data_IF_965059970710
#
_entry.id   IF_965059970710
#
_cell.length_a   1.000
_cell.length_b   1.000
_cell.length_c   1.000
_cell.angle_alpha   90.00
_cell.angle_beta   90.00
_cell.angle_gamma   90.00
#
_symmetry.space_group_name_H-M   'P 1'
#
loop_
_entity.id
_entity.type
_entity.pdbx_description
1 polymer ?
#
# COMPACT_ATOMS: atom_id res chain seq x y z
N UNK A 1 12.49 27.38 43.28
CA UNK A 1 12.23 25.89 43.09
C UNK A 1 10.73 25.72 42.46
N UNK A 2 10.92 25.46 40.91
CA UNK A 2 9.53 24.58 40.44
C UNK A 2 10.31 24.07 39.18
N UNK A 3 10.08 22.63 38.72
CA UNK A 3 10.53 21.88 37.82
C UNK A 3 10.22 22.06 36.60
N UNK A 4 11.22 21.82 35.73
CA UNK A 4 11.29 21.76 34.36
C UNK A 4 10.24 20.80 33.79
N UNK A 5 9.32 20.57 33.79
CA UNK A 5 8.58 19.73 32.61
C UNK A 5 8.97 20.07 31.15
N UNK A 6 9.93 19.72 30.82
CA UNK A 6 9.77 19.82 29.37
C UNK A 6 9.79 18.61 28.70
N UNK A 7 8.51 18.13 28.68
CA UNK A 7 7.63 17.35 27.81
C UNK A 7 8.17 17.72 26.24
N UNK A 8 9.00 17.06 26.15
CA UNK A 8 9.82 17.20 24.72
C UNK A 8 8.78 16.06 23.78
N UNK A 9 8.00 16.86 23.55
CA UNK A 9 6.98 16.11 22.04
C UNK A 9 8.14 16.06 21.17
N UNK A 10 8.45 14.77 21.12
CA UNK A 10 9.34 14.38 20.06
C UNK A 10 7.89 14.15 19.01
N UNK A 11 8.35 15.09 17.88
CA UNK A 11 7.76 14.75 16.58
C UNK A 11 7.89 13.65 16.24
N UNK A 12 7.07 12.32 16.36
CA UNK A 12 6.92 11.51 15.83
C UNK A 12 6.72 11.79 14.39
N UNK A 13 8.53 11.91 13.89
CA UNK A 13 8.56 11.43 12.21
C UNK A 13 7.91 10.94 11.90
N UNK A 14 6.62 10.88 11.84
CA UNK A 14 6.20 9.98 10.91
C UNK A 14 6.61 9.49 9.36
N UNK A 15 7.81 8.19 9.34
CA UNK A 15 8.87 8.24 8.85
C UNK A 15 8.47 8.09 6.99
N UNK A 16 8.35 8.99 6.38
CA UNK A 16 7.31 9.12 4.82
C UNK A 16 7.65 7.46 4.50
N UNK A 17 6.10 6.81 3.89
CA UNK A 17 6.06 5.41 3.65
C UNK A 17 7.50 5.08 2.42
N UNK A 18 8.06 4.06 2.47
CA UNK A 18 8.84 4.21 1.18
C UNK A 18 8.07 3.47 0.09
N UNK A 19 6.97 3.01 0.41
CA UNK A 19 5.98 2.57 -0.53
C UNK A 19 4.50 1.99 0.36
N UNK A 20 3.69 1.27 -0.41
CA UNK A 20 2.42 1.17 -0.02
C UNK A 20 1.61 0.13 -0.52
N UNK A 21 0.78 -0.53 0.99
CA UNK A 21 0.02 -1.83 0.69
C UNK A 21 -1.40 -1.35 -0.36
N UNK A 22 -1.54 -1.76 -1.19
CA UNK A 22 -2.99 -0.73 -2.08
C UNK A 22 -3.58 -2.35 -2.33
N UNK A 23 -4.97 -2.40 -2.24
CA UNK A 23 -6.11 -2.89 -2.52
C UNK A 23 -6.93 -3.27 -4.03
N UNK A 24 -7.02 -3.84 -4.62
CA UNK A 24 -7.74 -3.44 -5.80
C UNK A 24 -9.25 -4.15 -5.77
N UNK A 25 -10.21 -3.74 -6.01
CA UNK A 25 -11.30 -4.41 -6.14
C UNK A 25 -11.79 -4.42 -7.35
N UNK A 26 -12.14 -5.33 -7.87
CA UNK A 26 -12.61 -5.30 -8.99
C UNK A 26 -14.12 -5.14 -9.34
N UNK A 27 -15.10 -5.05 -10.37
CA UNK A 27 -16.52 -4.74 -10.54
C UNK A 27 -17.24 -6.20 -10.32
N UNK A 28 -16.20 -6.76 -10.98
CA UNK A 28 -16.63 -8.62 -11.56
C UNK A 28 -16.89 -9.57 -10.04
N UNK A 29 -18.37 -10.18 -9.69
CA UNK A 29 -19.04 -10.54 -8.67
C UNK A 29 -18.91 -12.18 -9.23
N UNK A 30 -18.09 -12.34 -8.32
CA UNK A 30 -17.90 -14.07 -8.54
C UNK A 30 -18.46 -15.04 -7.08
N UNK A 31 -19.11 -15.82 -7.26
CA UNK A 31 -19.29 -16.90 -6.61
C UNK A 31 -19.43 -16.00 -4.65
N UNK A 32 -20.42 -15.47 -5.07
CA UNK A 32 -20.51 -14.10 -3.84
C UNK A 32 -19.74 -13.05 -3.38
N UNK A 33 -18.82 -13.03 -4.50
CA UNK A 33 -17.72 -11.89 -3.43
C UNK A 33 -16.81 -11.40 -5.08
N UNK A 34 -16.44 -10.22 -4.33
CA UNK A 34 -16.03 -9.73 -5.63
C UNK A 34 -14.06 -10.05 -5.74
N UNK A 35 -13.84 -9.52 -6.87
CA UNK A 35 -12.38 -10.42 -7.49
C UNK A 35 -11.87 -9.10 -6.71
N UNK A 36 -10.70 -9.51 -5.65
CA UNK A 36 -9.92 -8.77 -4.67
C UNK A 36 -8.31 -9.11 -4.37
N UNK A 37 -7.44 -8.45 -5.45
CA UNK A 37 -6.31 -8.75 -5.46
C UNK A 37 -4.89 -7.19 -4.28
N UNK A 38 -4.36 -7.87 -3.54
CA UNK A 38 -3.21 -6.73 -2.85
C UNK A 38 -2.13 -6.83 -4.16
N UNK A 39 -1.94 -5.45 -3.75
CA UNK A 39 -0.55 -5.11 -4.67
C UNK A 39 0.25 -4.19 -3.70
N UNK A 40 1.79 -4.19 -4.23
CA UNK A 40 2.81 -3.99 -3.06
C UNK A 40 3.83 -2.32 -4.07
N UNK A 41 3.79 -1.56 -3.95
CA UNK A 41 4.58 -0.18 -5.08
C UNK A 41 5.33 0.34 -3.79
N UNK A 42 6.72 0.40 -4.23
CA UNK A 42 7.73 0.74 -3.53
C UNK A 42 7.98 1.98 -4.29
N UNK A 43 6.86 3.14 -4.01
CA UNK A 43 6.95 4.47 -4.58
C UNK A 43 6.55 5.21 -2.99
N UNK A 44 7.30 6.45 -2.79
CA UNK A 44 6.88 7.26 -1.26
C UNK A 44 5.84 8.02 -1.75
N UNK A 45 5.30 8.38 -3.23
CA UNK A 45 4.42 9.48 -3.16
C UNK A 45 3.23 8.36 -3.35
N UNK A 46 1.82 8.96 -3.08
CA UNK A 46 0.54 8.31 -2.49
C UNK A 46 0.03 7.98 -3.85
N UNK A 47 -0.03 9.51 -4.85
CA UNK A 47 -0.80 9.22 -5.90
C UNK A 47 -0.21 8.69 -6.93
N UNK A 48 0.98 8.31 -7.29
CA UNK A 48 2.20 8.02 -8.08
C UNK A 48 1.82 6.50 -7.85
N UNK A 49 1.93 5.83 -6.61
CA UNK A 49 1.79 4.68 -6.53
C UNK A 49 0.75 4.12 -6.41
N UNK A 50 -0.49 4.73 -6.58
CA UNK A 50 -1.92 4.51 -6.87
C UNK A 50 -1.84 4.34 -8.33
N UNK A 51 -1.15 5.67 -9.24
CA UNK A 51 -1.51 5.28 -10.64
C UNK A 51 -0.45 4.29 -10.92
N UNK A 52 0.54 3.75 -10.71
CA UNK A 52 1.56 2.80 -11.39
C UNK A 52 0.40 1.62 -11.08
N UNK A 53 0.14 1.18 -9.76
CA UNK A 53 -0.69 -0.60 -9.73
C UNK A 53 -2.15 -0.20 -10.77
N UNK A 54 -2.41 1.35 -10.81
CA UNK A 54 -3.88 1.24 -11.99
C UNK A 54 -3.00 0.97 -13.55
N UNK A 55 -2.35 1.01 -13.75
CA UNK A 55 -1.21 0.65 -14.86
C UNK A 55 -1.12 -0.54 -14.77
N UNK A 56 -0.36 -1.69 -13.91
CA UNK A 56 0.33 -2.61 -13.57
C UNK A 56 -0.98 -3.50 -13.86
N UNK A 57 -1.93 -2.87 -13.18
CA UNK A 57 -3.31 -4.02 -13.14
C UNK A 57 -4.01 -4.17 -14.09
N UNK A 58 -4.20 -2.59 -15.34
CA UNK A 58 -4.96 -2.54 -16.57
C UNK A 58 -6.19 -1.83 -15.91
N UNK A 59 -6.37 -1.68 -14.69
CA UNK A 59 -7.65 -0.83 -14.09
C UNK A 59 -8.54 0.09 -14.51
N UNK A 60 -7.75 0.66 -15.44
CA UNK A 60 -8.10 1.98 -16.01
C UNK A 60 -9.01 2.85 -15.57
N UNK A 61 -10.03 2.45 -14.89
CA UNK A 61 -11.36 2.78 -14.43
C UNK A 61 -12.46 2.03 -13.67
N UNK A 62 -12.06 0.45 -13.69
CA UNK A 62 -12.80 -0.67 -13.59
C UNK A 62 -13.08 -0.86 -12.20
N UNK A 63 -12.15 -0.82 -11.37
CA UNK A 63 -11.46 -1.28 -10.27
C UNK A 63 -11.53 -0.19 -9.09
N UNK A 64 -11.49 -0.12 -7.94
CA UNK A 64 -11.47 0.23 -7.02
C UNK A 64 -10.23 0.03 -6.25
N UNK A 65 -9.37 1.09 -6.34
CA UNK A 65 -8.16 0.77 -5.31
C UNK A 65 -8.29 1.98 -4.07
N UNK A 66 -7.97 1.24 -3.12
CA UNK A 66 -7.83 1.12 -2.12
C UNK A 66 -6.37 1.23 -1.07
N UNK A 67 -5.45 2.35 -0.49
CA UNK A 67 -4.42 2.17 0.31
C UNK A 67 -4.36 1.50 1.53
N UNK A 68 -4.24 0.01 1.69
CA UNK A 68 -4.42 -0.53 3.37
C UNK A 68 -3.47 0.28 4.23
N UNK A 69 -1.98 0.15 3.70
CA UNK A 69 -1.20 0.20 4.85
C UNK A 69 -0.13 1.37 3.98
N UNK A 70 0.82 2.18 4.98
CA UNK A 70 2.20 2.41 4.03
C UNK A 70 3.02 1.37 4.65
N UNK A 71 4.04 0.90 3.89
CA UNK A 71 5.06 -0.06 3.63
C UNK A 71 6.46 0.52 3.79
N UNK A 72 7.39 -0.62 4.65
CA UNK A 72 8.90 0.19 4.73
C UNK A 72 9.35 -0.54 3.39
N UNK A 73 10.42 -0.06 3.65
CA UNK A 73 11.37 -0.71 2.33
C UNK A 73 11.71 -2.23 2.28
N UNK A 74 12.02 -2.36 3.60
CA UNK A 74 12.47 -3.68 4.05
C UNK A 74 11.51 -5.46 3.61
N UNK A 75 9.97 -4.77 3.92
CA UNK A 75 9.24 -5.46 3.86
C UNK A 75 8.42 -5.48 2.19
N UNK A 76 8.80 -4.43 1.39
CA UNK A 76 8.73 -4.13 0.14
C UNK A 76 9.95 -5.49 -0.58
N UNK A 77 10.98 -4.88 -0.05
CA UNK A 77 12.21 -6.10 -0.90
C UNK A 77 12.04 -7.55 -0.35
N UNK A 78 11.34 -7.69 0.88
CA UNK A 78 11.29 -9.40 1.44
C UNK A 78 10.03 -10.06 -0.06
N UNK A 79 9.17 -9.05 -0.29
CA UNK A 79 7.70 -9.34 -1.07
C UNK A 79 8.87 -8.93 -2.46
N UNK A 80 9.71 -8.73 -2.79
CA UNK A 80 10.96 -8.81 -4.23
C UNK A 80 10.06 -7.22 -4.60
N UNK A 81 10.35 -6.29 -4.55
CA UNK A 81 9.34 -5.01 -5.34
C UNK A 81 10.84 -4.00 -4.64
N UNK A 82 11.27 -3.25 -6.09
CA UNK A 82 12.36 -2.55 -6.09
C UNK A 82 11.87 -1.21 -5.55
N UNK A 83 12.75 -0.23 -5.26
CA UNK A 83 12.42 1.03 -5.54
C UNK A 83 11.70 1.74 -6.80
N UNK A 84 10.50 2.54 -7.10
CA UNK A 84 9.83 2.58 -8.48
C UNK A 84 8.92 1.74 -8.66
N UNK A 85 9.00 0.07 -8.52
CA UNK A 85 8.02 -0.77 -8.71
C UNK A 85 6.96 -0.68 -8.30
N UNK A 86 6.35 -1.80 -8.85
CA UNK A 86 4.60 -2.28 -8.07
C UNK A 86 4.77 -3.90 -8.73
N UNK A 87 4.14 -4.69 -7.87
CA UNK A 87 3.91 -6.33 -7.74
C UNK A 87 3.01 -6.45 -7.24
N UNK A 88 2.11 -7.35 -7.63
CA UNK A 88 0.90 -8.03 -7.45
C UNK A 88 1.25 -8.92 -6.28
N UNK A 89 0.85 -8.84 -5.45
CA UNK A 89 1.34 -9.95 -3.91
C UNK A 89 0.66 -11.50 -4.70
N UNK A 90 1.87 -12.04 -4.27
CA UNK A 90 1.38 -13.98 -4.45
C UNK A 90 0.28 -14.60 -4.25
N UNK A 91 0.04 -14.41 -2.60
CA UNK A 91 -1.10 -14.80 -2.02
C UNK A 91 -2.63 -14.32 -3.00
N UNK A 92 -2.71 -15.23 -3.40
CA UNK A 92 -4.28 -14.65 -3.70
C UNK A 92 -4.97 -14.50 -2.24
N UNK A 93 -6.00 -14.00 -1.91
CA UNK A 93 -7.19 -13.81 -1.22
C UNK A 93 -8.09 -15.02 -0.99
N UNK A 94 -7.51 -16.32 -0.49
CA UNK A 94 -8.23 -17.52 -0.43
C UNK A 94 -9.53 -17.18 0.71
N UNK A 95 -10.64 -15.74 0.28
CA UNK A 95 -11.49 -16.32 1.27
C UNK A 95 -12.63 -17.64 1.22
N UNK A 96 -12.46 -18.32 2.50
CA UNK A 96 -13.36 -19.37 2.62
C UNK A 96 -14.72 -19.03 3.07
#
# INVERSE_FOLDING_TARGET
MQRKNSDAITPRFERPADGYEILVTWPDFREGHHDQEIWYANVSDQAEAVRLVQQACGALNDAKIEILAPAAEAFLANHGVRAGEVKRATSRFSGA
#
